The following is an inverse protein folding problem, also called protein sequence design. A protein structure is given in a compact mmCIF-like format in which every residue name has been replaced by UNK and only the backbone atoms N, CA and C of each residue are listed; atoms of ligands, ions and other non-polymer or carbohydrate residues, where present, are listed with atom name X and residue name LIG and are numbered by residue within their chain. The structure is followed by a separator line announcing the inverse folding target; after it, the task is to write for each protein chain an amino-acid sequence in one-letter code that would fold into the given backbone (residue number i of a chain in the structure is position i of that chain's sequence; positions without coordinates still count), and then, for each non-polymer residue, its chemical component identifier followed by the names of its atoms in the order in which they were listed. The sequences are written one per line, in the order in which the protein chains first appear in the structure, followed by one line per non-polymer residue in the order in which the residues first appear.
data_IF_085307628228
#
_entry.id   IF_085307628228
#
_cell.length_a   1.000
_cell.length_b   1.000
_cell.length_c   1.000
_cell.angle_alpha   90.00
_cell.angle_beta   90.00
_cell.angle_gamma   90.00
#
_symmetry.space_group_name_H-M   'P 1'
#
loop_
_entity.id
_entity.type
_entity.pdbx_description
1 polymer ?
#
# COMPACT_ATOMS: atom_id res chain seq x y z
N UNK A 1 -5.80 -4.40 12.91
CA UNK A 1 -4.81 -3.46 12.67
C UNK A 1 -3.35 -4.28 12.43
N UNK A 2 -2.98 -3.92 11.23
CA UNK A 2 -1.71 -4.39 11.32
C UNK A 2 -0.01 -3.29 11.27
N UNK A 3 0.64 -4.04 11.46
CA UNK A 3 2.15 -3.47 11.53
C UNK A 3 2.46 -2.75 10.42
N UNK A 4 3.58 -1.82 10.42
CA UNK A 4 4.20 -0.87 10.10
C UNK A 4 5.62 -1.77 9.90
N UNK A 5 5.84 -2.41 8.35
CA UNK A 5 6.93 -2.85 7.40
C UNK A 5 8.09 -2.94 8.52
N UNK A 6 8.17 -1.15 8.61
CA UNK A 6 9.50 -0.93 9.25
C UNK A 6 9.54 -1.14 10.98
N UNK A 7 8.39 -0.47 11.61
CA UNK A 7 8.85 -0.05 12.63
C UNK A 7 7.87 -0.67 13.65
N UNK A 8 6.51 -1.61 13.21
CA UNK A 8 6.11 -2.58 13.89
C UNK A 8 5.30 -1.51 14.79
N UNK A 9 4.67 -0.58 14.57
CA UNK A 9 3.67 0.23 15.20
C UNK A 9 2.21 -0.47 14.65
N UNK A 10 0.96 0.18 14.95
CA UNK A 10 0.03 0.03 14.43
C UNK A 10 -0.52 0.64 13.58
N UNK A 11 -1.16 0.08 12.57
CA UNK A 11 -1.87 0.71 11.29
C UNK A 11 -2.68 0.43 11.14
N UNK A 12 -4.20 1.46 11.20
CA UNK A 12 -5.51 0.58 10.62
C UNK A 12 -5.40 -0.63 9.40
N UNK A 13 -6.41 -1.37 9.36
CA UNK A 13 -6.61 -2.31 8.29
C UNK A 13 -7.01 -2.05 7.19
N UNK A 14 -7.66 -0.77 7.27
CA UNK A 14 -8.49 -0.37 5.90
C UNK A 14 -7.19 0.50 5.26
N UNK A 15 -6.02 1.09 5.88
CA UNK A 15 -4.99 1.65 4.99
C UNK A 15 -4.47 1.04 3.97
N UNK A 16 -4.12 1.70 2.90
CA UNK A 16 -3.68 1.16 1.73
C UNK A 16 -2.01 1.10 1.72
N UNK A 17 -1.44 1.72 2.95
CA UNK A 17 -0.23 1.05 2.57
C UNK A 17 0.62 0.66 4.15
N UNK A 18 1.01 -0.39 4.18
CA UNK A 18 2.08 -1.12 5.33
C UNK A 18 3.24 -0.42 5.92
N UNK A 19 3.59 0.79 5.89
CA UNK A 19 4.49 1.75 6.51
C UNK A 19 3.55 2.92 6.92
N UNK A 20 3.87 2.96 8.13
CA UNK A 20 3.43 3.98 8.85
C UNK A 20 4.03 5.66 8.74
N UNK A 21 3.23 6.96 8.67
CA UNK A 21 3.51 7.99 8.14
C UNK A 21 5.10 8.91 8.46
N UNK A 22 5.34 8.05 10.01
CA UNK A 22 6.81 8.78 10.33
C UNK A 22 7.77 7.95 9.94
N UNK A 23 7.82 6.58 9.14
CA UNK A 23 8.70 5.78 8.35
C UNK A 23 8.83 6.35 6.90
N UNK A 24 7.71 6.03 6.50
CA UNK A 24 7.25 6.81 4.94
C UNK A 24 8.07 8.11 5.00
N UNK A 25 7.25 9.01 5.78
CA UNK A 25 8.47 10.59 5.54
C UNK A 25 9.58 10.25 5.70
N UNK A 26 10.25 9.56 6.36
CA UNK A 26 11.14 9.40 6.93
C UNK A 26 12.35 9.18 5.20
N UNK A 27 11.86 7.97 5.17
CA UNK A 27 12.50 7.53 3.48
C UNK A 27 12.01 8.64 2.36
N UNK A 28 11.17 8.71 2.39
CA UNK A 28 10.91 9.55 0.88
C UNK A 28 10.45 11.23 1.09
N UNK A 29 10.46 11.65 2.40
CA UNK A 29 9.90 13.15 2.78
C UNK A 29 8.62 13.16 2.28
N UNK A 30 8.17 14.20 3.30
CA UNK A 30 6.49 14.46 3.35
C UNK A 30 6.01 14.64 2.01
N UNK A 31 6.29 15.40 1.06
CA UNK A 31 6.06 15.94 -0.38
C UNK A 31 5.42 14.29 -1.14
N UNK A 32 6.43 13.72 -1.21
CA UNK A 32 6.49 11.74 -2.28
C UNK A 32 6.10 11.42 -0.58
N UNK A 33 6.03 11.18 0.11
CA UNK A 33 5.05 10.42 1.19
C UNK A 33 3.45 10.62 1.13
N UNK A 34 3.06 11.79 0.76
CA UNK A 34 1.75 12.08 -0.08
C UNK A 34 1.18 11.90 -1.00
N UNK A 35 2.18 11.83 -2.08
CA UNK A 35 2.05 11.78 -3.42
C UNK A 35 1.47 9.87 -3.53
N UNK A 36 2.46 9.15 -2.51
CA UNK A 36 2.41 8.18 -2.96
C UNK A 36 0.87 7.30 -2.17
N UNK A 37 0.41 7.96 -1.13
CA UNK A 37 -0.57 8.07 -0.44
C UNK A 37 -1.42 7.83 -1.18
N UNK A 38 -1.72 9.84 -1.59
CA UNK A 38 -2.66 10.05 -2.72
C UNK A 38 -3.06 8.68 -4.08
N UNK A 39 -2.17 8.26 -4.51
CA UNK A 39 -1.93 7.88 -5.65
C UNK A 39 -2.74 6.03 -5.17
N UNK A 40 -1.67 5.52 -4.22
CA UNK A 40 -2.15 4.39 -3.85
C UNK A 40 -4.69 4.20 -3.83
N UNK A 41 -4.70 5.74 -2.97
CA UNK A 41 -5.78 5.97 -2.63
C UNK A 41 -6.29 6.06 -3.88
N UNK A 42 -6.76 6.23 -4.74
CA UNK A 42 -6.72 6.59 -6.08
C UNK A 42 -7.28 5.16 -6.75
N UNK A 43 -5.83 4.89 -6.63
CA UNK A 43 -5.77 3.48 -7.45
C UNK A 43 -6.80 1.98 -6.55
N UNK A 44 -7.33 2.13 -5.13
CA UNK A 44 -7.79 1.75 -4.25
C UNK A 44 -9.45 2.18 -5.15
N UNK A 45 -9.48 3.79 -5.37
CA UNK A 45 -10.82 3.92 -5.78
C UNK A 45 -11.16 3.34 -7.22
N UNK A 46 -10.41 3.32 -8.15
CA UNK A 46 -10.54 2.70 -9.47
C UNK A 46 -10.77 0.88 -9.27
N UNK A 47 -10.15 0.46 -8.35
CA UNK A 47 -10.33 -1.13 -8.47
C UNK A 47 -8.66 -1.24 -9.06
N UNK A 48 -7.55 -0.99 -8.85
CA UNK A 48 -6.70 -1.16 -9.44
C UNK A 48 -5.72 -1.70 -8.88
N UNK A 49 -6.16 -1.30 -7.16
CA UNK A 49 -5.18 -2.34 -6.26
C UNK A 49 -5.75 -3.62 -6.57
N UNK A 50 -4.75 -4.50 -7.43
CA UNK A 50 -4.54 -5.53 -8.00
C UNK A 50 -3.33 -6.31 -6.55
N UNK A 51 -4.46 -6.86 -5.83
CA UNK A 51 -3.47 -8.30 -4.81
C UNK A 51 -3.45 -9.46 -5.37
N UNK A 52 -2.17 -9.34 -6.26
CA UNK A 52 -2.37 -10.82 -7.04
C UNK A 52 -1.53 -11.48 -6.51
N UNK A 53 -1.92 -11.96 -5.47
CA UNK A 53 -1.60 -13.71 -5.26
C UNK A 53 -2.14 -14.74 -6.43
N UNK A 54 -1.73 -14.79 -7.57
CA UNK A 54 -2.10 -15.26 -8.98
C UNK A 54 -2.49 -16.45 -8.07
N UNK A 55 -3.69 -17.01 -7.53
CA UNK A 55 -4.60 -18.32 -7.58
C UNK A 55 -4.45 -18.81 -9.47
N UNK A 56 -3.90 -20.56 -9.04
CA UNK A 56 -3.27 -21.23 -10.21
C UNK A 56 -4.25 -21.09 -11.33
N UNK A 57 -5.37 -20.85 -11.07
CA UNK A 57 -6.32 -20.52 -12.40
C UNK A 57 -6.56 -19.03 -13.47
N UNK A 58 -5.47 -18.34 -13.01
CA UNK A 58 -5.16 -17.34 -13.37
C UNK A 58 -4.56 -16.98 -14.51
N UNK A 59 -3.73 -17.53 -14.94
CA UNK A 59 -2.99 -17.84 -16.03
C UNK A 59 -3.42 -18.24 -17.37
N UNK A 60 -3.44 -16.84 -17.83
CA UNK A 60 -3.95 -17.18 -19.34
C UNK A 60 -2.96 -17.14 -20.76
N UNK A 61 -3.15 -18.44 -21.47
CA UNK A 61 -2.77 -19.15 -22.02
C UNK A 61 -2.56 -18.96 -23.48
N UNK A 62 -1.42 -17.59 -23.53
CA UNK A 62 -0.90 -17.02 -24.60
C UNK A 62 -1.02 -18.03 -26.17
#
# INVERSE_FOLDING_TARGET
MKKCIYCKVDIPDESVIDFCSRCGIGVWGEKMFNAIVSNMEEARSKGDLVYTNLSEQDRDPR
#
